data_IF_562673948980
#
_entry.id   IF_562673948980
#
_cell.length_a   1.000
_cell.length_b   1.000
_cell.length_c   1.000
_cell.angle_alpha   90.00
_cell.angle_beta   90.00
_cell.angle_gamma   90.00
#
_symmetry.space_group_name_H-M   'P 1'
#
loop_
_entity.id
_entity.type
_entity.pdbx_description
1 polymer ?
#
# COMPACT_ATOMS: atom_id res chain seq x y z
N UNK A 1 -11.59 -57.55 -74.17
CA UNK A 1 -11.03 -58.33 -72.78
C UNK A 1 -10.01 -57.33 -72.29
N UNK A 2 -8.73 -56.86 -73.64
CA UNK A 2 -7.53 -56.26 -73.41
C UNK A 2 -8.00 -54.67 -72.58
N UNK A 3 -8.98 -54.48 -73.07
CA UNK A 3 -9.26 -53.06 -72.52
C UNK A 3 -9.94 -53.23 -71.17
N UNK A 4 -10.70 -54.34 -70.67
CA UNK A 4 -11.10 -54.51 -69.15
C UNK A 4 -9.75 -55.08 -68.62
N UNK A 5 -8.75 -55.85 -68.74
CA UNK A 5 -7.76 -55.67 -68.17
C UNK A 5 -6.66 -54.43 -67.71
N UNK A 6 -6.65 -53.94 -68.90
CA UNK A 6 -5.76 -52.36 -68.83
C UNK A 6 -6.75 -51.57 -67.82
N UNK A 7 -7.67 -51.58 -67.84
CA UNK A 7 -8.79 -50.51 -66.81
C UNK A 7 -9.07 -51.26 -65.52
N UNK A 8 -8.44 -52.40 -64.89
CA UNK A 8 -9.02 -52.93 -63.64
C UNK A 8 -8.85 -51.96 -62.53
N UNK A 9 -7.86 -50.51 -62.37
CA UNK A 9 -8.15 -50.21 -61.28
C UNK A 9 -9.16 -48.77 -62.12
N UNK A 10 -10.00 -48.48 -63.17
CA UNK A 10 -10.77 -47.90 -63.23
C UNK A 10 -12.16 -47.63 -63.10
N UNK A 11 -12.69 -46.50 -62.57
CA UNK A 11 -14.00 -46.64 -61.86
C UNK A 11 -15.62 -46.79 -63.17
N UNK A 12 -16.31 -47.65 -62.92
CA UNK A 12 -17.28 -49.10 -63.64
C UNK A 12 -16.72 -49.86 -64.27
N UNK A 13 -15.37 -50.29 -63.59
CA UNK A 13 -14.70 -51.60 -64.11
C UNK A 13 -15.69 -52.80 -64.07
N UNK A 14 -16.38 -52.82 -62.77
CA UNK A 14 -17.69 -53.82 -63.06
C UNK A 14 -19.19 -54.05 -63.79
N UNK A 15 -19.33 -52.32 -64.35
CA UNK A 15 -20.36 -52.33 -65.47
C UNK A 15 -19.15 -52.94 -66.38
N UNK A 16 -18.52 -52.45 -66.87
CA UNK A 16 -17.40 -53.10 -68.30
C UNK A 16 -17.52 -54.68 -68.01
N UNK A 17 -16.86 -55.19 -67.13
CA UNK A 17 -16.66 -56.52 -66.49
C UNK A 17 -18.25 -57.36 -66.97
N UNK A 18 -19.49 -56.61 -66.64
CA UNK A 18 -20.56 -58.07 -66.56
C UNK A 18 -21.49 -57.63 -68.02
N UNK A 19 -20.81 -56.58 -68.60
CA UNK A 19 -21.07 -55.93 -70.28
C UNK A 19 -20.00 -56.68 -71.23
N UNK A 20 -18.88 -57.19 -71.08
CA UNK A 20 -18.38 -58.27 -70.99
C UNK A 20 -18.50 -59.61 -71.33
N UNK A 21 -19.09 -60.43 -69.72
CA UNK A 21 -19.61 -61.66 -69.40
C UNK A 21 -20.93 -61.84 -70.15
N UNK A 22 -21.65 -60.76 -70.49
CA UNK A 22 -23.24 -60.64 -71.48
C UNK A 22 -22.91 -61.18 -72.77
N UNK A 23 -21.65 -60.10 -73.24
CA UNK A 23 -21.59 -60.38 -74.79
C UNK A 23 -20.48 -61.78 -74.78
N UNK A 24 -19.86 -62.28 -74.28
CA UNK A 24 -19.20 -63.78 -74.10
C UNK A 24 -20.17 -64.65 -73.98
N UNK A 25 -21.37 -64.86 -73.12
CA UNK A 25 -22.15 -65.74 -72.79
C UNK A 25 -23.04 -65.98 -74.11
N UNK A 26 -23.29 -64.58 -74.73
CA UNK A 26 -23.95 -64.80 -76.00
C UNK A 26 -23.60 -64.90 -77.38
N UNK A 27 -22.62 -64.88 -77.14
CA UNK A 27 -21.38 -65.06 -78.92
C UNK A 27 -21.94 -66.74 -79.35
N UNK A 28 -21.93 -66.57 -80.74
CA UNK A 28 -22.25 -67.97 -81.09
C UNK A 28 -21.10 -68.23 -82.12
N UNK A 29 -20.15 -67.05 -82.71
CA UNK A 29 -19.60 -67.26 -83.44
C UNK A 29 -17.92 -68.07 -83.20
N UNK A 30 -17.94 -68.08 -81.54
CA UNK A 30 -16.73 -68.67 -80.99
C UNK A 30 -16.94 -69.83 -81.03
N UNK A 31 -15.69 -70.73 -81.42
CA UNK A 31 -15.69 -71.80 -81.05
C UNK A 31 -15.41 -72.25 -79.40
N UNK A 32 -16.01 -73.51 -79.01
CA UNK A 32 -15.69 -74.14 -77.57
C UNK A 32 -14.25 -73.57 -76.94
N UNK A 33 -13.28 -73.81 -77.80
CA UNK A 33 -12.04 -73.63 -77.04
C UNK A 33 -11.62 -72.27 -76.97
N UNK A 34 -12.11 -71.47 -77.88
CA UNK A 34 -11.74 -69.98 -77.76
C UNK A 34 -12.51 -69.15 -76.66
N UNK A 35 -13.91 -69.48 -76.45
CA UNK A 35 -14.66 -68.95 -75.10
C UNK A 35 -14.21 -69.69 -73.98
N UNK A 36 -13.35 -70.54 -73.96
CA UNK A 36 -13.07 -71.28 -72.88
C UNK A 36 -11.57 -70.53 -72.35
N UNK A 37 -10.72 -70.09 -73.39
CA UNK A 37 -9.68 -69.09 -72.92
C UNK A 37 -9.97 -67.88 -73.10
N UNK A 38 -10.89 -66.97 -73.98
CA UNK A 38 -11.45 -65.97 -73.37
C UNK A 38 -12.02 -65.58 -71.66
N UNK A 39 -12.65 -66.94 -71.46
CA UNK A 39 -13.41 -66.91 -69.91
C UNK A 39 -12.18 -67.34 -68.91
N UNK A 40 -11.43 -68.03 -69.25
CA UNK A 40 -10.28 -68.51 -68.25
C UNK A 40 -9.03 -66.71 -68.18
N UNK A 41 -9.24 -66.03 -69.43
CA UNK A 41 -7.97 -64.83 -69.30
C UNK A 41 -9.33 -63.44 -68.40
N UNK A 42 -10.75 -63.89 -68.45
CA UNK A 42 -11.64 -62.65 -67.84
C UNK A 42 -11.70 -63.22 -66.34
N UNK A 43 -11.85 -64.54 -66.04
CA UNK A 43 -11.81 -65.14 -64.51
C UNK A 43 -10.18 -64.34 -63.93
N UNK A 44 -9.52 -64.58 -64.79
CA UNK A 44 -7.93 -63.66 -64.64
C UNK A 44 -8.05 -62.00 -63.82
N UNK A 45 -8.57 -61.59 -64.60
CA UNK A 45 -8.55 -60.20 -65.23
C UNK A 45 -9.61 -59.65 -63.52
N UNK A 46 -11.09 -60.34 -63.56
CA UNK A 46 -11.26 -60.50 -62.48
C UNK A 46 -11.07 -60.34 -60.99
N UNK A 47 -10.27 -61.75 -60.82
CA UNK A 47 -9.44 -61.86 -59.35
C UNK A 47 -8.21 -60.88 -59.41
N UNK A 48 -7.94 -60.09 -60.32
CA UNK A 48 -7.35 -59.45 -60.47
C UNK A 48 -7.66 -57.86 -59.89
N UNK A 49 -9.30 -57.71 -60.56
CA UNK A 49 -9.73 -56.56 -59.62
C UNK A 49 -10.37 -56.88 -58.65
N UNK A 50 -10.82 -58.14 -58.50
CA UNK A 50 -11.00 -58.18 -56.50
C UNK A 50 -9.46 -57.83 -55.50
N UNK A 51 -8.97 -58.51 -56.05
CA UNK A 51 -7.74 -58.12 -55.34
C UNK A 51 -7.11 -56.44 -55.12
N UNK A 52 -7.36 -56.14 -56.14
CA UNK A 52 -7.46 -54.68 -56.06
C UNK A 52 -8.33 -53.73 -55.65
N UNK A 53 -9.49 -54.48 -55.30
CA UNK A 53 -10.76 -53.72 -54.15
C UNK A 53 -10.25 -54.44 -52.90
N UNK A 54 -9.56 -55.58 -52.45
CA UNK A 54 -9.42 -55.80 -51.76
C UNK A 54 -8.12 -55.02 -50.91
N UNK A 55 -7.17 -54.75 -51.70
CA UNK A 55 -6.37 -53.54 -51.30
C UNK A 55 -6.48 -52.48 -51.02
N UNK A 56 -7.24 -51.88 -51.99
CA UNK A 56 -7.71 -50.43 -51.80
C UNK A 56 -8.30 -50.63 -50.50
N UNK A 57 -9.28 -51.39 -49.77
CA UNK A 57 -10.47 -51.62 -48.84
C UNK A 57 -9.16 -51.70 -47.82
N UNK A 58 -7.96 -52.36 -47.53
CA UNK A 58 -7.31 -51.86 -46.52
C UNK A 58 -6.67 -50.88 -46.40
N UNK A 59 -6.16 -50.22 -47.87
CA UNK A 59 -5.69 -49.04 -47.59
C UNK A 59 -6.32 -47.97 -47.25
N UNK A 60 -7.78 -48.30 -47.56
CA UNK A 60 -8.68 -47.27 -47.15
C UNK A 60 -9.03 -47.40 -45.61
N UNK A 61 -8.90 -48.43 -44.74
CA UNK A 61 -9.13 -48.84 -43.46
C UNK A 61 -7.73 -48.79 -42.44
N UNK A 62 -6.71 -48.29 -43.45
CA UNK A 62 -5.50 -47.79 -42.20
C UNK A 62 -5.34 -46.65 -43.01
N UNK A 63 -5.45 -45.83 -43.97
CA UNK A 63 -5.67 -44.62 -43.83
C UNK A 63 -7.04 -43.88 -42.70
N UNK A 64 -7.98 -44.17 -43.26
CA UNK A 64 -9.08 -43.91 -42.24
C UNK A 64 -8.54 -44.29 -40.45
N UNK A 65 -7.97 -45.22 -40.15
CA UNK A 65 -7.47 -45.74 -38.72
C UNK A 65 -6.00 -44.48 -38.34
N UNK A 66 -5.75 -44.17 -39.59
CA UNK A 66 -4.60 -43.07 -39.06
C UNK A 66 -5.17 -41.78 -38.86
N UNK A 67 -5.89 -41.51 -39.78
CA UNK A 67 -6.51 -39.66 -39.24
C UNK A 67 -7.80 -39.84 -38.44
N UNK A 68 -8.58 -41.51 -38.02
CA UNK A 68 -9.10 -40.94 -36.74
C UNK A 68 -8.31 -41.00 -36.07
N UNK A 69 -6.81 -41.49 -35.63
CA UNK A 69 -5.89 -41.33 -34.37
C UNK A 69 -5.31 -39.52 -34.78
N UNK A 70 -5.28 -38.82 -35.95
CA UNK A 70 -5.29 -37.70 -35.61
C UNK A 70 -6.79 -36.58 -34.88
N UNK A 71 -7.69 -36.92 -35.31
CA UNK A 71 -8.70 -36.38 -34.33
C UNK A 71 -8.66 -36.82 -33.33
N UNK A 72 -8.16 -37.95 -32.49
CA UNK A 72 -8.09 -38.47 -31.32
C UNK A 72 -6.86 -37.15 -30.87
N UNK A 73 -5.49 -36.74 -31.28
CA UNK A 73 -4.60 -35.92 -30.69
C UNK A 73 -5.40 -34.88 -31.03
N UNK A 74 -5.49 -34.58 -31.83
CA UNK A 74 -6.84 -32.81 -32.20
C UNK A 74 -7.59 -33.05 -30.80
N UNK A 75 -8.30 -33.80 -30.76
CA UNK A 75 -9.34 -33.69 -29.52
C UNK A 75 -8.44 -33.33 -28.41
N UNK A 76 -7.58 -34.17 -28.14
CA UNK A 76 -6.24 -33.93 -26.72
C UNK A 76 -5.87 -32.30 -26.26
N UNK A 77 -5.95 -31.88 -28.02
CA UNK A 77 -5.69 -30.37 -27.82
C UNK A 77 -6.32 -29.12 -27.62
N UNK A 78 -7.30 -30.31 -28.04
CA UNK A 78 -9.03 -28.53 -27.75
C UNK A 78 -8.54 -27.17 -27.23
N UNK A 79 -7.68 -27.26 -26.37
CA UNK A 79 -7.38 -26.09 -25.52
C UNK A 79 -6.34 -25.61 -25.98
N UNK A 80 -5.14 -26.52 -26.32
CA UNK A 80 -4.02 -25.81 -26.63
C UNK A 80 -3.85 -24.57 -27.94
N UNK A 81 -2.98 -24.08 -27.63
CA UNK A 81 -2.61 -23.54 -28.83
C UNK A 81 -1.99 -24.38 -30.03
N UNK A 82 -1.78 -24.85 -30.02
CA UNK A 82 -1.00 -26.43 -31.35
C UNK A 82 -2.20 -26.79 -32.14
N UNK A 83 -3.66 -26.76 -31.72
CA UNK A 83 -4.74 -27.37 -31.87
C UNK A 83 -4.65 -26.50 -33.47
N UNK A 84 -4.46 -25.26 -33.70
CA UNK A 84 -4.61 -25.10 -35.42
C UNK A 84 -3.89 -26.00 -36.01
N UNK A 85 -2.48 -26.40 -35.65
CA UNK A 85 -1.32 -26.97 -36.27
C UNK A 85 -1.55 -27.95 -36.66
N UNK A 86 -2.35 -28.89 -35.63
CA UNK A 86 -2.49 -30.13 -35.90
C UNK A 86 -4.14 -30.34 -37.03
N UNK A 87 -4.74 -29.55 -36.60
CA UNK A 87 -5.97 -29.47 -37.44
C UNK A 87 -5.78 -28.56 -39.25
N UNK A 88 -4.24 -28.14 -39.14
CA UNK A 88 -4.37 -28.24 -40.56
C UNK A 88 -3.48 -29.46 -40.52
N UNK A 89 -2.99 -30.22 -40.18
CA UNK A 89 -2.31 -31.27 -40.92
C UNK A 89 -3.10 -32.18 -41.05
N UNK A 90 -4.01 -32.80 -39.92
CA UNK A 90 -5.52 -33.38 -40.31
C UNK A 90 -6.04 -33.27 -42.18
N UNK A 91 -6.28 -31.86 -42.17
CA UNK A 91 -7.03 -31.36 -43.31
C UNK A 91 -6.33 -31.61 -44.58
N UNK A 92 -4.49 -31.77 -44.37
CA UNK A 92 -3.34 -32.15 -45.38
C UNK A 92 -3.76 -33.57 -45.62
N UNK A 93 -3.46 -34.23 -44.83
CA UNK A 93 -3.82 -35.64 -44.72
C UNK A 93 -4.87 -35.96 -45.27
N UNK A 94 -6.30 -35.78 -45.49
CA UNK A 94 -7.46 -36.37 -45.37
C UNK A 94 -7.26 -35.53 -47.08
N UNK A 95 -6.56 -34.55 -47.55
CA UNK A 95 -6.90 -33.96 -48.95
C UNK A 95 -5.65 -35.61 -50.13
N UNK A 96 -4.70 -35.53 -49.62
CA UNK A 96 -4.08 -36.10 -49.81
C UNK A 96 -4.85 -38.13 -49.79
N UNK A 97 -5.44 -38.60 -49.05
CA UNK A 97 -5.90 -39.96 -48.79
C UNK A 97 -6.79 -40.18 -49.87
N UNK A 98 -6.37 -40.31 -51.02
CA UNK A 98 -7.07 -40.97 -52.44
C UNK A 98 -7.74 -42.68 -52.03
N UNK A 99 -7.75 -43.26 -51.33
CA UNK A 99 -7.80 -44.67 -51.07
C UNK A 99 -9.33 -44.66 -50.20
N UNK A 100 -9.48 -43.82 -49.76
CA UNK A 100 -10.77 -43.03 -49.01
C UNK A 100 -12.24 -43.43 -50.00
N UNK A 101 -13.32 -43.86 -48.93
CA UNK A 101 -14.67 -43.71 -49.73
C UNK A 101 -15.39 -42.83 -49.23
N UNK A 102 -16.20 -42.28 -50.20
CA UNK A 102 -16.70 -40.97 -49.70
C UNK A 102 -17.67 -41.12 -48.30
N UNK A 103 -18.33 -42.40 -48.14
CA UNK A 103 -18.45 -42.45 -46.46
C UNK A 103 -17.66 -41.82 -45.28
N UNK A 104 -16.48 -42.68 -45.35
CA UNK A 104 -15.61 -42.17 -44.45
C UNK A 104 -14.85 -41.46 -44.37
N UNK A 105 -14.87 -40.18 -45.72
CA UNK A 105 -14.20 -38.84 -45.48
C UNK A 105 -15.11 -38.35 -45.30
N UNK A 106 -17.03 -38.20 -45.58
CA UNK A 106 -17.67 -37.46 -45.00
C UNK A 106 -17.69 -37.81 -43.51
N UNK A 107 -17.79 -38.97 -42.59
CA UNK A 107 -17.16 -39.40 -40.63
C UNK A 107 -16.70 -38.74 -40.69
N UNK A 108 -15.45 -38.81 -40.93
CA UNK A 108 -13.76 -37.79 -40.28
C UNK A 108 -14.24 -36.41 -40.41
N UNK A 109 -14.48 -35.77 -41.78
CA UNK A 109 -15.14 -34.49 -42.02
C UNK A 109 -15.91 -33.96 -41.06
N UNK A 110 -17.29 -34.63 -40.43
CA UNK A 110 -18.05 -34.56 -39.66
C UNK A 110 -17.46 -34.41 -38.34
N UNK A 111 -16.93 -35.42 -37.99
CA UNK A 111 -16.21 -35.59 -36.60
C UNK A 111 -15.01 -33.85 -36.08
N UNK A 112 -14.66 -33.64 -37.64
CA UNK A 112 -13.43 -32.38 -37.70
C UNK A 112 -14.15 -31.02 -37.42
N UNK A 113 -15.17 -30.93 -38.08
CA UNK A 113 -16.24 -29.57 -37.98
C UNK A 113 -17.13 -29.69 -36.10
N UNK A 114 -17.66 -30.83 -35.70
CA UNK A 114 -17.45 -31.31 -34.06
C UNK A 114 -16.65 -31.09 -33.48
N UNK A 115 -15.11 -30.90 -33.56
CA UNK A 115 -14.11 -30.39 -32.72
C UNK A 115 -13.99 -29.03 -32.72
N UNK A 116 -13.92 -28.28 -34.13
CA UNK A 116 -13.88 -26.88 -34.77
C UNK A 116 -15.24 -26.46 -33.32
N UNK A 117 -16.65 -26.82 -33.67
CA UNK A 117 -18.04 -26.10 -32.72
C UNK A 117 -17.49 -26.34 -31.25
N UNK A 118 -16.87 -27.69 -31.05
CA UNK A 118 -16.82 -27.47 -29.35
C UNK A 118 -15.42 -26.82 -29.17
N UNK A 119 -14.28 -26.16 -29.55
CA UNK A 119 -13.38 -25.17 -29.45
C UNK A 119 -14.16 -24.08 -29.33
N UNK A 120 -14.62 -23.78 -30.02
CA UNK A 120 -15.74 -22.40 -30.45
C UNK A 120 -15.98 -21.99 -29.25
N UNK A 121 -17.26 -22.94 -28.99
CA UNK A 121 -18.11 -22.83 -27.20
C UNK A 121 -17.08 -22.86 -26.55
N UNK A 122 -15.68 -23.81 -26.37
CA UNK A 122 -15.20 -23.45 -24.78
C UNK A 122 -14.34 -22.05 -24.74
N UNK A 123 -13.83 -21.77 -25.96
CA UNK A 123 -13.26 -20.35 -26.07
C UNK A 123 -14.17 -19.30 -25.81
N UNK A 124 -15.77 -19.57 -26.62
CA UNK A 124 -16.79 -18.51 -25.94
C UNK A 124 -16.94 -18.33 -24.38
N UNK A 125 -16.81 -19.71 -23.57
CA UNK A 125 -17.46 -20.03 -22.20
C UNK A 125 -16.27 -19.38 -21.79
N UNK A 126 -14.90 -19.24 -21.89
CA UNK A 126 -13.32 -18.68 -21.18
C UNK A 126 -13.34 -17.61 -21.72
N UNK A 127 -13.88 -16.92 -22.18
CA UNK A 127 -14.12 -15.49 -22.28
C UNK A 127 -15.40 -14.82 -21.84
N UNK A 128 -16.46 -15.96 -21.78
CA UNK A 128 -17.57 -15.02 -20.65
C UNK A 128 -17.55 -15.37 -19.42
N UNK A 129 -16.12 -16.29 -18.75
CA UNK A 129 -15.66 -16.59 -17.68
C UNK A 129 -14.78 -15.53 -17.21
N UNK A 130 -14.38 -15.11 -18.36
CA UNK A 130 -13.42 -13.75 -18.23
C UNK A 130 -13.70 -12.61 -17.80
N UNK A 131 -15.25 -12.61 -19.15
CA UNK A 131 -15.67 -11.28 -18.56
C UNK A 131 -16.45 -11.15 -16.96
N UNK A 132 -17.16 -11.85 -16.41
CA UNK A 132 -17.98 -12.17 -15.67
C UNK A 132 -16.65 -11.32 -14.41
N UNK A 133 -15.30 -12.35 -14.53
CA UNK A 133 -13.85 -12.10 -13.47
C UNK A 133 -13.83 -10.89 -13.40
N UNK A 134 -13.74 -10.12 -14.46
CA UNK A 134 -13.84 -8.60 -14.86
C UNK A 134 -14.40 -7.73 -14.36
N UNK A 135 -15.74 -8.18 -14.28
CA UNK A 135 -16.92 -7.54 -13.87
C UNK A 135 -16.82 -7.29 -12.09
N UNK A 136 -16.68 -8.70 -11.64
CA UNK A 136 -16.45 -8.70 -10.45
C UNK A 136 -15.57 -7.81 -9.32
N UNK A 137 -14.31 -8.03 -10.25
CA UNK A 137 -12.99 -7.17 -9.68
C UNK A 137 -13.33 -5.85 -9.82
N UNK A 138 -14.01 -5.15 -10.66
CA UNK A 138 -14.54 -3.89 -11.35
C UNK A 138 -15.43 -3.35 -10.41
N UNK A 139 -16.68 -4.72 -9.66
CA UNK A 139 -17.50 -4.52 -8.82
C UNK A 139 -16.92 -3.91 -7.54
N UNK A 140 -15.62 -4.77 -7.22
CA UNK A 140 -15.01 -4.62 -6.06
C UNK A 140 -14.87 -3.25 -6.01
N UNK A 141 -14.11 -2.61 -7.11
CA UNK A 141 -13.07 -1.50 -7.23
C UNK A 141 -14.45 -0.72 -6.51
N UNK A 142 -14.97 -0.64 -7.63
CA UNK A 142 -16.14 0.44 -6.80
C UNK A 142 -16.78 0.61 -5.81
N UNK A 143 -17.16 -0.45 -5.30
CA UNK A 143 -17.19 -0.97 -3.76
C UNK A 143 -16.26 -0.68 -3.22
N UNK A 144 -15.53 0.05 -2.98
CA UNK A 144 -14.32 0.91 -2.50
C UNK A 144 -14.94 1.88 -1.72
N UNK A 145 -15.03 1.79 -0.83
CA UNK A 145 -15.36 3.44 -0.27
C UNK A 145 -14.28 4.19 -0.04
N UNK A 146 -13.86 5.08 -1.50
CA UNK A 146 -13.34 6.29 -1.06
C UNK A 146 -14.36 7.42 -0.69
N UNK A 147 -15.34 7.32 -0.12
CA UNK A 147 -15.81 8.50 0.24
C UNK A 147 -16.07 8.66 1.87
N UNK A 148 -15.66 10.13 2.78
CA UNK A 148 -15.92 10.66 3.49
C UNK A 148 -17.49 11.17 3.84
N UNK A 149 -18.10 10.42 4.38
CA UNK A 149 -19.38 10.91 4.64
C UNK A 149 -20.61 11.49 3.72
N UNK A 150 -19.94 10.44 2.62
CA UNK A 150 -20.88 10.65 1.41
C UNK A 150 -20.36 12.03 0.19
N UNK A 151 -19.15 12.50 0.87
CA UNK A 151 -18.28 12.97 -0.14
C UNK A 151 -17.27 12.62 -0.20
N UNK A 152 -16.66 12.69 -1.41
CA UNK A 152 -15.22 11.77 -1.90
C UNK A 152 -14.65 12.54 -0.79
N UNK A 153 -13.09 11.60 -0.66
CA UNK A 153 -12.35 11.88 0.13
C UNK A 153 -11.64 13.27 0.73
N UNK A 154 -11.31 13.98 -0.97
CA UNK A 154 -11.20 15.13 -1.08
C UNK A 154 -12.31 16.30 -0.80
N UNK A 155 -13.35 16.10 -0.08
CA UNK A 155 -14.11 17.39 0.50
C UNK A 155 -14.77 17.10 2.08
N UNK A 156 -13.84 16.27 2.42
CA UNK A 156 -14.59 16.42 3.89
C UNK A 156 -13.65 16.27 5.09
N UNK A 157 -13.37 18.19 5.07
CA UNK A 157 -13.20 19.06 6.18
C UNK A 157 -12.37 18.71 7.75
N UNK A 158 -13.52 17.40 7.95
CA UNK A 158 -13.70 17.26 9.37
C UNK A 158 -13.02 15.56 10.55
N UNK A 159 -12.18 15.11 9.70
CA UNK A 159 -12.54 14.20 10.69
C UNK A 159 -11.01 13.12 10.04
N UNK A 160 -10.28 14.11 10.69
CA UNK A 160 -8.75 13.21 9.48
C UNK A 160 -8.28 11.97 9.66
N UNK A 161 -7.80 11.70 10.87
CA UNK A 161 -7.82 10.62 11.66
C UNK A 161 -8.22 9.19 11.11
N UNK A 162 -9.49 9.69 10.66
CA UNK A 162 -9.98 8.45 9.76
C UNK A 162 -9.68 8.16 8.49
N UNK A 163 -9.57 9.56 7.43
CA UNK A 163 -9.46 9.92 6.58
C UNK A 163 -7.85 8.77 6.02
N UNK A 164 -6.62 9.46 7.10
CA UNK A 164 -5.68 8.88 6.53
C UNK A 164 -6.02 7.44 6.79
N UNK A 165 -6.14 6.47 7.68
CA UNK A 165 -6.38 5.10 8.12
C UNK A 165 -7.48 4.54 6.75
N UNK A 166 -8.41 5.13 6.01
CA UNK A 166 -9.28 4.78 4.85
C UNK A 166 -8.01 4.40 4.13
N UNK A 167 -7.64 5.83 3.51
CA UNK A 167 -6.56 6.04 2.65
C UNK A 167 -5.49 4.50 2.63
N UNK A 168 -4.49 4.08 3.60
CA UNK A 168 -4.00 3.30 4.26
C UNK A 168 -4.75 1.92 3.90
N UNK A 169 -5.94 1.43 4.15
CA UNK A 169 -6.72 0.10 3.89
C UNK A 169 -6.95 0.21 3.16
N UNK A 170 -7.06 1.41 2.03
CA UNK A 170 -7.33 1.34 0.81
C UNK A 170 -6.57 0.93 0.17
N UNK A 171 -4.84 1.47 0.05
CA UNK A 171 -3.65 1.29 -0.58
C UNK A 171 -3.79 -0.56 -0.39
N UNK A 172 -4.15 -0.83 0.57
CA UNK A 172 -3.32 -2.60 1.56
C UNK A 172 -4.40 -3.45 0.15
N UNK A 173 -6.08 -3.15 0.20
CA UNK A 173 -6.74 -3.22 -0.80
C UNK A 173 -6.36 -3.83 -2.31
N UNK A 174 -6.21 -2.53 -2.49
CA UNK A 174 -5.43 -2.45 -3.69
C UNK A 174 -4.23 -3.13 -4.44
N UNK A 175 -3.29 -3.12 -3.06
CA UNK A 175 -2.29 -3.82 -3.59
C UNK A 175 -2.55 -5.80 -3.27
N UNK A 176 -3.27 -6.11 -2.65
CA UNK A 176 -3.84 -7.33 -2.47
C UNK A 176 -5.28 -7.35 -4.05
N UNK A 177 -5.50 -6.92 -4.42
CA UNK A 177 -6.49 -7.02 -5.91
C UNK A 177 -5.54 -6.51 -6.30
N UNK A 178 -4.20 -6.54 -6.85
CA UNK A 178 -3.32 -6.70 -7.93
C UNK A 178 -2.78 -8.13 -7.87
N UNK A 179 -2.49 -8.86 -7.01
CA UNK A 179 -2.15 -9.94 -6.23
C UNK A 179 -3.02 -10.63 -7.07
N UNK A 180 -4.67 -10.92 -6.48
CA UNK A 180 -5.74 -11.41 -7.10
C UNK A 180 -5.70 -11.73 -8.66
N UNK A 181 -5.21 -10.42 -9.12
CA UNK A 181 -5.97 -10.15 -10.83
C UNK A 181 -4.74 -11.06 -11.27
N UNK A 182 -3.42 -10.61 -10.92
CA UNK A 182 -2.00 -11.88 -11.39
C UNK A 182 -2.39 -13.63 -11.17
N UNK A 183 -3.10 -13.50 -10.33
CA UNK A 183 -3.02 -15.13 -10.13
C UNK A 183 -4.20 -15.32 -11.00
N UNK A 184 -5.51 -15.19 -10.93
CA UNK A 184 -6.53 -15.44 -11.52
C UNK A 184 -6.28 -15.98 -12.98
N UNK A 185 -6.63 -17.49 -12.80
CA UNK A 185 -6.49 -18.27 -13.85
C UNK A 185 -7.48 -17.57 -14.83
N UNK A 186 -8.85 -17.42 -14.64
CA UNK A 186 -9.51 -17.07 -15.40
C UNK A 186 -9.67 -16.01 -15.98
N UNK A 187 -8.85 -14.83 -15.86
CA UNK A 187 -8.98 -13.33 -16.88
C UNK A 187 -7.73 -13.73 -17.86
N UNK A 188 -8.82 -13.77 -19.15
CA UNK A 188 -7.86 -13.88 -19.95
C UNK A 188 -6.85 -12.41 -20.18
N UNK A 189 -5.70 -12.25 -20.83
CA UNK A 189 -4.70 -11.58 -20.94
C UNK A 189 -5.39 -10.16 -20.88
N UNK A 190 -6.25 -9.69 -21.95
CA UNK A 190 -7.29 -8.63 -22.45
C UNK A 190 -7.71 -8.37 -21.58
N UNK A 191 -8.60 -8.90 -20.78
CA UNK A 191 -9.38 -8.25 -19.45
C UNK A 191 -8.57 -8.11 -18.47
N UNK A 192 -7.70 -8.70 -17.85
CA UNK A 192 -6.80 -8.98 -16.99
C UNK A 192 -6.00 -7.74 -16.83
N UNK A 193 -5.41 -6.94 -18.53
CA UNK A 193 -5.14 -5.82 -18.29
C UNK A 193 -5.59 -4.79 -18.32
N UNK A 194 -7.49 -4.61 -18.31
CA UNK A 194 -8.54 -4.05 -18.86
C UNK A 194 -8.27 -4.02 -16.81
N UNK A 195 -8.37 -4.39 -15.89
CA UNK A 195 -8.54 -4.98 -14.53
C UNK A 195 -7.29 -4.15 -14.35
N UNK A 196 -6.00 -4.33 -14.39
CA UNK A 196 -5.36 -3.78 -13.71
C UNK A 196 -5.15 -1.87 -14.24
N UNK A 197 -5.36 -1.47 -15.52
CA UNK A 197 -5.39 -0.20 -15.78
C UNK A 197 -6.56 0.43 -14.76
N UNK A 198 -7.69 -0.14 -14.29
CA UNK A 198 -8.80 0.35 -13.51
C UNK A 198 -8.13 0.62 -12.07
N UNK A 199 -7.48 -0.20 -11.82
CA UNK A 199 -6.93 -0.29 -10.55
C UNK A 199 -5.73 0.67 -10.37
N UNK A 200 -5.25 0.80 -11.49
CA UNK A 200 -4.14 1.77 -11.64
C UNK A 200 -4.77 3.31 -11.27
N UNK A 201 -5.93 3.57 -12.15
CA UNK A 201 -6.88 4.74 -12.01
C UNK A 201 -7.27 5.09 -10.54
N UNK A 202 -7.46 3.77 -10.17
CA UNK A 202 -8.10 4.31 -8.48
C UNK A 202 -6.57 4.66 -7.66
N UNK A 203 -6.16 3.99 -8.19
CA UNK A 203 -4.79 4.33 -6.94
C UNK A 203 -4.29 5.48 -7.16
N UNK A 204 -4.25 6.16 -8.59
CA UNK A 204 -3.78 7.39 -8.37
C UNK A 204 -4.56 8.36 -8.10
N UNK A 205 -5.83 7.90 -8.34
CA UNK A 205 -6.74 9.09 -7.54
C UNK A 205 -6.74 9.15 -6.26
N UNK A 206 -6.56 7.78 -5.40
CA UNK A 206 -6.05 7.69 -3.90
C UNK A 206 -4.80 8.62 -3.47
N UNK A 207 -3.72 8.46 -4.25
CA UNK A 207 -2.01 8.77 -4.44
C UNK A 207 -2.59 10.39 -4.30
N UNK A 208 -3.38 11.12 -5.09
CA UNK A 208 -3.24 12.36 -5.03
C UNK A 208 -4.60 12.86 -3.65
N UNK A 209 -4.98 11.98 -3.46
CA UNK A 209 -6.22 11.92 -1.97
C UNK A 209 -4.72 12.45 -1.28
N UNK A 210 -4.25 11.49 -0.86
CA UNK A 210 -3.19 11.69 0.36
C UNK A 210 -2.40 13.18 -0.15
N UNK A 211 -2.21 13.49 -1.18
CA UNK A 211 -0.89 14.13 -1.09
C UNK A 211 -1.42 15.51 -0.98
N UNK A 212 -2.89 15.61 -1.62
CA UNK A 212 -3.80 16.92 -0.99
C UNK A 212 -3.56 16.63 0.82
N UNK A 213 -4.08 15.06 1.50
CA UNK A 213 -4.26 15.83 2.75
C UNK A 213 -2.94 15.70 3.31
N UNK A 214 -2.27 15.66 2.57
CA UNK A 214 -0.49 15.58 3.40
C UNK A 214 -0.13 17.48 3.29
N UNK A 215 -0.78 17.87 1.86
CA UNK A 215 -0.65 19.60 2.10
C UNK A 215 -1.38 19.90 2.75
N UNK A 216 -2.71 20.06 3.31
CA UNK A 216 -3.22 20.30 4.20
C UNK A 216 -2.48 20.13 5.67
N UNK A 217 -2.54 18.82 5.67
CA UNK A 217 -1.43 18.97 7.19
C UNK A 217 -0.22 19.34 7.48
N UNK A 218 0.55 19.60 6.25
CA UNK A 218 1.43 20.26 6.45
C UNK A 218 1.35 21.52 6.69
N UNK A 219 0.54 22.07 5.86
CA UNK A 219 0.10 23.70 6.58
C UNK A 219 -0.48 24.11 8.30
N UNK A 220 -1.25 22.72 8.40
CA UNK A 220 -1.60 23.22 9.75
C UNK A 220 -0.60 23.13 10.92
N UNK A 221 0.50 21.67 10.54
CA UNK A 221 1.75 21.95 11.02
C UNK A 221 2.38 22.86 11.36
N UNK A 222 2.73 23.83 9.97
CA UNK A 222 3.51 24.87 9.88
C UNK A 222 2.65 26.10 10.79
N UNK A 223 1.30 26.39 11.00
CA UNK A 223 0.35 27.08 11.82
C UNK A 223 1.15 26.61 13.25
N UNK A 224 0.35 25.54 13.54
CA UNK A 224 1.13 25.12 14.92
C UNK A 224 2.82 25.32 15.50
N UNK A 225 3.82 25.07 14.38
CA UNK A 225 4.91 25.59 15.04
C UNK A 225 4.91 26.73 15.05
N UNK A 226 4.43 27.83 14.00
CA UNK A 226 4.68 28.99 14.05
C UNK A 226 4.25 29.66 15.75
N UNK A 227 3.05 29.26 16.00
CA UNK A 227 2.38 29.58 17.11
C UNK A 227 3.54 28.93 18.11
N UNK A 228 4.07 28.14 18.50
CA UNK A 228 4.78 27.15 19.34
C UNK A 228 6.18 28.31 19.26
N UNK A 229 6.95 28.66 18.16
CA UNK A 229 8.11 29.87 18.28
C UNK A 229 8.17 30.39 19.05
N UNK A 230 6.31 31.76 18.58
CA UNK A 230 6.27 32.61 18.93
C UNK A 230 6.21 32.35 20.23
N UNK A 231 5.77 31.65 20.96
CA UNK A 231 5.27 31.25 22.18
C UNK A 231 6.70 31.15 23.09
N UNK A 232 7.67 30.37 22.48
CA UNK A 232 9.07 30.43 23.43
C UNK A 232 9.62 31.91 23.00
N UNK A 233 9.36 32.59 22.04
CA UNK A 233 9.90 33.95 22.03
C UNK A 233 9.04 34.79 22.83
N UNK A 234 7.95 35.12 23.31
CA UNK A 234 7.39 36.01 23.71
C UNK A 234 6.37 35.86 24.69
N UNK A 235 6.33 34.51 25.51
CA UNK A 235 5.84 34.54 26.88
C UNK A 235 6.51 33.83 27.66
N UNK A 236 6.12 33.89 29.15
CA UNK A 236 7.17 33.25 30.18
C UNK A 236 7.17 31.91 30.17
N UNK A 237 8.24 31.35 30.83
CA UNK A 237 8.82 29.71 30.09
C UNK A 237 7.91 28.60 30.79
N UNK A 238 6.68 29.17 31.85
CA UNK A 238 6.07 27.97 31.70
C UNK A 238 4.75 28.46 30.96
N UNK A 239 3.73 29.41 30.36
CA UNK A 239 3.25 29.10 29.66
C UNK A 239 3.73 28.74 28.05
N UNK A 240 4.52 29.11 27.58
CA UNK A 240 5.61 28.92 26.99
C UNK A 240 5.47 27.09 26.69
N UNK A 241 6.20 26.45 27.66
CA UNK A 241 6.24 25.07 27.58
C UNK A 241 4.80 24.60 27.87
N UNK A 242 3.65 25.49 27.79
CA UNK A 242 1.93 24.46 27.50
C UNK A 242 1.62 24.58 26.48
N UNK A 243 1.99 25.65 25.81
CA UNK A 243 1.84 25.55 24.31
C UNK A 243 2.55 24.77 23.41
N UNK A 244 3.87 24.40 23.52
CA UNK A 244 4.74 23.82 23.08
C UNK A 244 4.37 22.08 23.23
N UNK A 245 3.86 22.20 24.22
CA UNK A 245 3.58 20.61 24.39
C UNK A 245 2.32 20.28 24.02
N UNK A 246 1.14 21.30 24.08
CA UNK A 246 -0.05 21.01 23.23
C UNK A 246 -0.26 20.76 21.68
N UNK A 247 0.39 21.85 20.57
CA UNK A 247 0.97 21.70 19.59
C UNK A 247 1.41 20.85 19.27
N UNK A 248 2.63 20.38 19.62
CA UNK A 248 3.34 19.05 19.67
C UNK A 248 2.47 17.93 19.48
N UNK A 249 1.50 17.36 20.45
CA UNK A 249 0.12 16.60 20.64
C UNK A 249 -0.30 16.73 19.77
N UNK A 250 -0.51 18.22 19.13
CA UNK A 250 -1.76 18.23 17.77
C UNK A 250 -1.20 17.42 16.89
N UNK A 251 0.47 17.94 16.47
CA UNK A 251 0.95 17.71 15.82
C UNK A 251 1.59 15.88 15.02
N UNK A 252 1.51 15.68 16.32
CA UNK A 252 1.62 14.37 16.03
C UNK A 252 0.17 13.22 15.71
N UNK A 253 -0.70 14.29 16.35
CA UNK A 253 -2.09 13.51 15.76
C UNK A 253 -2.03 13.85 13.99
N UNK A 254 -1.42 14.59 13.29
CA UNK A 254 -1.52 14.88 12.02
C UNK A 254 -0.99 14.05 10.76
N UNK A 255 -1.89 13.76 9.76
CA UNK A 255 -0.94 13.02 9.01
C UNK A 255 -0.20 13.71 7.99
N UNK A 256 1.24 13.55 8.45
CA UNK A 256 2.27 14.01 7.76
C UNK A 256 2.81 12.90 6.87
N UNK A 257 3.73 13.36 5.78
CA UNK A 257 4.74 12.43 5.52
C UNK A 257 5.91 11.99 6.45
N UNK A 258 6.55 11.28 5.94
CA UNK A 258 7.38 10.57 7.30
C UNK A 258 8.77 11.89 7.29
N UNK A 259 9.32 12.32 6.01
CA UNK A 259 9.91 13.06 5.96
C UNK A 259 9.55 14.40 6.62
N UNK A 260 8.76 15.12 6.95
CA UNK A 260 7.62 16.18 7.51
C UNK A 260 7.75 16.09 8.84
N UNK A 261 7.46 14.63 9.38
CA UNK A 261 7.19 13.85 10.80
C UNK A 261 8.92 14.62 11.53
N UNK A 262 9.79 14.10 10.83
CA UNK A 262 11.02 13.91 11.40
C UNK A 262 11.69 15.33 11.10
N UNK A 263 11.04 15.82 10.25
CA UNK A 263 12.06 17.56 10.89
C UNK A 263 10.74 17.96 11.43
N UNK A 264 9.54 18.05 11.97
CA UNK A 264 8.52 18.92 12.71
C UNK A 264 9.40 18.18 14.59
N UNK A 265 9.33 16.75 14.77
CA UNK A 265 10.23 16.21 15.65
C UNK A 265 11.37 17.48 16.24
N UNK A 266 12.49 17.05 15.02
CA UNK A 266 13.68 18.12 14.83
C UNK A 266 13.36 19.52 15.88
N UNK A 267 12.64 20.04 14.54
CA UNK A 267 12.17 21.21 15.48
C UNK A 267 11.22 21.63 16.63
N UNK A 268 10.33 20.86 17.15
CA UNK A 268 10.03 20.78 17.96
C UNK A 268 11.32 20.54 19.54
N UNK A 269 12.22 19.69 19.41
CA UNK A 269 13.20 19.46 20.23
C UNK A 269 14.01 20.34 20.39
N UNK A 270 14.33 21.36 19.25
CA UNK A 270 14.90 22.50 18.69
C UNK A 270 14.59 23.88 19.61
N UNK A 271 13.68 23.77 19.67
CA UNK A 271 12.47 24.94 20.58
C UNK A 271 12.38 24.84 21.84
N UNK A 272 12.37 23.57 22.56
CA UNK A 272 12.37 22.29 23.74
C UNK A 272 13.91 22.98 24.68
N UNK A 273 15.23 22.95 24.06
CA UNK A 273 16.08 23.30 24.61
C UNK A 273 16.40 24.96 24.25
N UNK A 274 16.29 25.62 23.13
CA UNK A 274 16.07 27.24 23.63
C UNK A 274 15.17 27.52 24.69
N UNK A 275 13.93 26.81 24.85
CA UNK A 275 12.95 27.17 26.02
C UNK A 275 13.22 26.68 27.41
N UNK A 276 14.79 25.70 27.85
CA UNK A 276 15.05 25.28 28.56
C UNK A 276 16.74 26.36 28.82
N UNK A 277 16.87 27.24 28.02
CA UNK A 277 18.09 27.67 28.07
C UNK A 277 17.20 29.08 29.04
N UNK A 278 16.11 30.03 27.81
CA UNK A 278 15.33 30.81 28.95
C UNK A 278 15.08 31.12 30.24
N UNK A 279 14.83 29.51 30.63
CA UNK A 279 13.93 29.05 31.79
C UNK A 279 15.31 28.99 32.97
N UNK A 280 16.75 28.55 32.12
CA UNK A 280 17.78 28.99 33.12
C UNK A 280 18.55 30.19 33.42
N UNK A 281 18.08 31.02 32.49
CA UNK A 281 18.39 32.42 32.35
C UNK A 281 17.83 33.36 33.39
N UNK A 282 16.31 32.80 33.21
CA UNK A 282 14.96 33.78 34.01
C UNK A 282 15.28 33.01 35.65
N UNK A 283 15.91 32.34 35.75
CA UNK A 283 16.13 30.90 37.02
C UNK A 283 17.51 31.73 37.53
N UNK A 284 18.64 32.18 36.87
CA UNK A 284 19.65 32.97 37.34
C UNK A 284 19.21 34.44 37.21
N UNK A 285 18.64 35.19 36.93
CA UNK A 285 18.33 36.16 37.06
C UNK A 285 17.30 36.49 38.46
N UNK A 286 16.90 35.60 38.67
CA UNK A 286 15.91 35.81 39.95
C UNK A 286 16.59 35.44 40.89
N UNK A 287 17.72 34.29 40.84
CA UNK A 287 19.01 33.87 41.92
C UNK A 287 19.44 35.27 42.29
N UNK A 288 20.39 36.15 41.25
CA UNK A 288 21.01 37.16 41.56
C UNK A 288 20.02 38.61 42.14
N UNK A 289 19.02 38.80 41.58
CA UNK A 289 17.95 39.59 42.09
C UNK A 289 18.13 39.40 44.11
N UNK A 290 17.78 37.87 43.92
CA UNK A 290 17.31 37.69 45.52
C UNK A 290 18.87 37.64 46.46
N UNK A 291 20.08 37.66 45.67
CA UNK A 291 21.27 37.29 46.43
C UNK A 291 21.52 39.24 46.76
N UNK A 292 21.02 39.61 45.50
CA UNK A 292 21.77 41.34 45.88
C UNK A 292 20.70 41.77 46.96
N UNK A 293 19.57 41.26 47.08
CA UNK A 293 18.29 41.39 47.87
C UNK A 293 19.18 41.52 49.17
N UNK A 294 19.93 39.75 49.58
CA UNK A 294 20.32 39.20 50.58
C UNK A 294 21.74 40.60 51.15
N UNK A 295 22.34 40.79 50.16
CA UNK A 295 23.58 41.47 50.61
C UNK A 295 22.63 43.11 51.20
N UNK A 296 22.18 43.34 50.71
CA UNK A 296 21.61 44.79 51.04
C UNK A 296 20.93 44.78 52.58
N UNK A 297 20.42 43.34 52.83
CA UNK A 297 19.69 43.23 54.31
C UNK A 297 21.02 42.76 55.12
N UNK A 298 21.92 42.14 54.39
CA UNK A 298 22.83 41.52 55.53
C UNK A 298 23.68 43.14 55.77
N UNK A 299 24.39 44.37 54.24
CA UNK A 299 24.61 45.66 54.90
C UNK A 299 23.90 46.23 55.74
N UNK A 300 22.58 46.35 55.93
CA UNK A 300 21.24 47.25 57.10
C UNK A 300 21.95 46.67 58.26
N UNK A 301 21.82 45.24 58.17
CA UNK A 301 22.19 44.58 59.91
C UNK A 301 23.35 45.40 60.77
N UNK A 302 24.44 44.64 59.48
CA UNK A 302 25.69 45.30 59.98
C UNK A 302 25.85 46.97 60.52
N UNK A 303 25.50 47.80 59.23
CA UNK A 303 25.42 49.44 59.84
C UNK A 303 24.35 49.50 61.11
N UNK A 304 23.16 48.34 61.46
CA UNK A 304 22.53 48.60 62.44
C UNK A 304 23.12 48.21 63.77
N UNK A 305 23.92 47.08 63.57
CA UNK A 305 25.09 46.90 64.98
C UNK A 305 25.98 47.83 64.99
N UNK A 306 26.57 48.62 63.80
CA UNK A 306 27.49 49.44 64.16
C UNK A 306 27.07 50.46 65.30
N UNK A 307 25.46 51.06 64.77
CA UNK A 307 24.91 52.23 65.88
C UNK A 307 24.58 51.52 66.99
N UNK A 308 24.54 50.47 67.09
CA UNK A 308 24.09 49.68 68.53
C UNK A 308 25.19 49.65 69.01
N UNK A 309 26.30 49.23 68.80
CA UNK A 309 27.40 49.73 69.58
C UNK A 309 28.11 50.75 69.91
N UNK A 310 27.62 51.97 69.13
CA UNK A 310 27.90 53.47 69.53
C UNK A 310 26.86 53.74 71.24
N UNK A 311 25.77 53.33 70.40
CA UNK A 311 24.72 53.43 71.54
C UNK A 311 24.93 52.88 72.83
N UNK A 312 25.40 51.89 72.81
CA UNK A 312 26.06 51.38 74.19
C UNK A 312 27.29 51.71 74.50
N UNK A 313 28.01 52.24 73.94
CA UNK A 313 29.03 52.49 74.84
C UNK A 313 28.73 54.22 74.48
N UNK A 314 28.16 55.07 74.42
CA UNK A 314 27.56 56.11 75.04
C UNK A 314 26.70 55.90 76.21
N UNK A 315 26.38 54.75 76.53
CA UNK A 315 25.41 54.52 77.88
C UNK A 315 26.27 54.20 78.71
N UNK A 316 27.23 53.48 78.58
CA UNK A 316 28.11 52.93 79.24
C UNK A 316 29.15 54.93 79.93
N UNK A 317 29.28 55.28 78.75
CA UNK A 317 30.39 56.88 79.15
C UNK A 317 29.11 57.26 80.11
N UNK A 318 27.72 57.72 79.95
CA UNK A 318 26.47 58.33 80.50
C UNK A 318 26.48 57.67 82.03
N UNK A 319 26.75 56.47 81.85
CA UNK A 319 26.38 55.75 83.77
C UNK A 319 27.59 56.27 84.57
N UNK A 320 28.96 56.24 83.67
CA UNK A 320 30.23 56.58 84.06
C UNK A 320 30.21 58.39 84.55
N UNK A 321 29.87 58.98 83.77
CA UNK A 321 29.23 60.52 84.08
C UNK A 321 28.16 60.50 85.06
N UNK A 322 27.58 59.49 85.36
CA UNK A 322 26.18 59.90 86.35
C UNK A 322 26.87 59.49 87.99
N UNK A 323 27.72 58.33 87.71
CA UNK A 323 28.44 57.92 89.22
C UNK A 323 29.45 59.20 89.62
N UNK A 324 29.77 59.77 88.69
CA UNK A 324 31.07 60.94 88.74
C UNK A 324 29.90 62.01 88.98
N UNK A 325 29.17 62.35 89.11
CA UNK A 325 28.01 63.42 89.46
C UNK A 325 27.39 64.06 90.52
N UNK A 326 28.42 65.45 90.59
CA UNK A 326 28.48 65.86 91.53
C UNK A 326 27.21 67.28 92.40
N UNK A 327 26.29 67.39 91.34
CA UNK A 327 25.33 68.04 91.47
C UNK A 327 23.96 67.57 90.93
N UNK A 328 22.49 67.40 91.91
CA UNK A 328 21.39 66.84 91.43
C UNK A 328 20.89 66.82 90.08
N UNK A 329 20.93 68.37 90.08
CA UNK A 329 20.52 68.63 88.47
C UNK A 329 21.23 68.53 87.30
N UNK A 330 22.66 67.88 87.24
CA UNK A 330 23.35 67.43 86.28
C UNK A 330 23.35 65.89 86.72
N UNK A 331 22.40 65.12 87.43
CA UNK A 331 22.70 63.96 87.59
C UNK A 331 20.98 63.52 86.77
N UNK A 332 20.18 64.47 86.80
CA UNK A 332 18.72 64.30 86.53
C UNK A 332 18.76 64.31 84.98
N UNK A 333 19.68 65.19 84.42
CA UNK A 333 20.20 65.10 82.81
C UNK A 333 20.61 64.05 82.47
N UNK A 334 21.92 63.77 83.06
CA UNK A 334 22.51 62.21 82.66
C UNK A 334 21.64 61.08 82.92
N UNK A 335 20.99 61.02 83.76
CA UNK A 335 20.15 60.31 83.78
C UNK A 335 18.67 59.83 83.19
N UNK A 336 17.94 61.29 82.53
CA UNK A 336 17.00 61.31 81.18
C UNK A 336 17.91 60.93 79.67
N UNK A 337 19.29 61.67 79.73
CA UNK A 337 20.19 60.63 78.67
C UNK A 337 20.66 59.38 78.44
N UNK A 338 20.81 58.77 79.59
CA UNK A 338 20.60 57.35 79.94
C UNK A 338 19.54 56.44 79.37
N UNK A 339 18.09 57.26 80.04
CA UNK A 339 16.85 56.81 79.46
C UNK A 339 16.70 56.68 78.37
N UNK A 340 17.06 57.77 77.33
CA UNK A 340 16.73 57.73 75.89
C UNK A 340 17.67 56.87 75.12
N UNK A 341 18.93 56.78 76.00
CA UNK A 341 19.79 55.77 74.94
C UNK A 341 19.67 54.63 75.58
N UNK A 342 18.84 53.73 76.74
CA UNK A 342 18.13 52.24 76.21
C UNK A 342 16.96 52.03 76.20
N UNK A 343 16.62 53.37 75.82
CA UNK A 343 15.27 53.32 74.61
C UNK A 343 15.51 52.77 73.26
N UNK A 344 16.36 53.83 73.15
CA UNK A 344 16.72 53.82 71.40
C UNK A 344 17.61 52.48 71.36
N UNK A 345 18.28 51.49 72.41
CA UNK A 345 19.37 50.59 72.38
C UNK A 345 18.18 49.16 72.11
N UNK A 346 17.30 49.56 73.07
CA UNK A 346 16.14 48.60 72.69
C UNK A 346 14.85 48.38 71.26
N UNK A 347 15.35 49.37 70.67
CA UNK A 347 14.57 50.15 69.56
C UNK A 347 15.35 49.30 68.23
N UNK A 348 16.75 49.72 68.71
CA UNK A 348 17.78 48.91 67.49
C UNK A 348 17.80 47.39 67.43
N UNK A 349 17.50 46.90 68.82
CA UNK A 349 17.78 45.34 69.00
C UNK A 349 16.25 44.80 68.28
N UNK A 350 15.08 45.51 68.60
CA UNK A 350 14.17 44.89 67.86
C UNK A 350 14.14 45.43 66.35
N UNK A 351 14.51 46.16 65.95
CA UNK A 351 14.85 46.37 64.52
C UNK A 351 16.01 45.45 63.77
N UNK A 352 16.91 44.82 64.46
CA UNK A 352 17.94 43.41 64.16
C UNK A 352 16.94 42.36 64.16
N UNK A 353 16.52 41.89 65.03
CA UNK A 353 15.66 40.47 65.13
C UNK A 353 14.95 40.77 63.86
N UNK A 354 13.98 41.82 63.74
CA UNK A 354 13.41 41.92 62.00
C UNK A 354 14.10 41.24 61.03
N UNK A 355 15.24 42.26 60.59
CA UNK A 355 15.99 41.90 59.92
C UNK A 355 16.88 40.35 59.53
N UNK A 356 16.79 39.91 60.80
CA UNK A 356 17.68 39.00 60.83
C UNK A 356 16.22 38.00 60.14
N UNK A 357 15.48 38.24 60.85
CA UNK A 357 13.97 36.99 60.36
C UNK A 357 14.55 37.10 58.79
N UNK A 358 14.07 38.67 58.32
CA UNK A 358 14.11 39.39 56.74
C UNK A 358 15.32 37.99 56.11
N UNK A 359 16.49 37.77 56.41
CA UNK A 359 17.92 37.54 55.92
C UNK A 359 17.17 35.82 55.85
N UNK A 360 16.94 35.33 56.99
CA UNK A 360 16.85 34.12 57.30
C UNK A 360 15.55 33.82 55.98
N UNK A 361 14.14 34.56 56.37
CA UNK A 361 13.24 33.96 54.67
C UNK A 361 13.87 34.18 53.69
N UNK A 362 14.84 34.98 53.28
CA UNK A 362 15.82 35.26 51.66
C UNK A 362 16.46 34.04 51.34
N UNK A 363 16.91 33.77 52.59
CA UNK A 363 18.32 32.22 52.29
C UNK A 363 17.61 31.13 52.15
N UNK A 364 16.27 30.99 53.01
CA UNK A 364 15.16 30.17 53.04
C UNK A 364 14.53 29.86 51.38
N UNK A 365 14.19 30.72 51.08
CA UNK A 365 14.13 30.86 49.23
C UNK A 365 15.33 30.61 48.07
N UNK A 366 16.58 31.31 48.38
CA UNK A 366 17.45 30.79 47.53
C UNK A 366 17.99 28.91 48.09
N UNK A 367 17.38 28.68 49.04
CA UNK A 367 17.81 27.20 49.01
C UNK A 367 16.81 26.19 48.69
N UNK A 368 15.51 27.02 48.27
CA UNK A 368 14.65 25.64 47.95
C UNK A 368 14.50 26.24 46.16
#
# INVERSE_FOLDING_TARGET
LAELTSSVREPGWTRKAKAFEAALRSSRDLSRDERDSLWGEYQRAWDAFKEHQQERERLAHDQHAGLSRCLDDLEAVLESREFKEVADRFQADLRESRALFKKQRDDLWSRYQGLWKQRKRLRERDANDSDLARRQYVQRLYGLDFSYDGAPIMQSFSNWERVGHKVRATREQLKAMQREVKQDARLLGRDRKAVFDEIQDVWFKVSQAEETTFHVHGERAAQLYNEAYAAVDNMAPGAAAAVLKANGAEIRSLWLSRADRANYKQWFDELWQRLRYKREEAHAAWRDRQEAGLEKLLGARDRLLDALDRVRSNNRLNESKLADAWSDGYRDRVSEWLREGEERERDMERSLDELESKIRDARDRLRG
#
